data_IF_648005296165
#
_entry.id   IF_648005296165
#
_cell.length_a   1.000
_cell.length_b   1.000
_cell.length_c   1.000
_cell.angle_alpha   90.00
_cell.angle_beta   90.00
_cell.angle_gamma   90.00
#
_symmetry.space_group_name_H-M   'P 1'
#
loop_
_entity.id
_entity.type
_entity.pdbx_description
1 polymer ?
#
# COMPACT_ATOMS: atom_id res chain seq x y z
N UNK A 1 3.65 -38.72 1.82
CA UNK A 1 3.65 -37.71 2.66
C UNK A 1 4.85 -37.36 3.12
N UNK A 2 5.93 -37.68 2.41
CA UNK A 2 7.38 -37.05 3.42
C UNK A 2 7.79 -36.21 1.65
N UNK A 3 7.04 -35.45 0.81
CA UNK A 3 7.70 -35.31 -0.27
C UNK A 3 6.76 -33.37 -0.18
N UNK A 4 6.01 -33.46 0.45
CA UNK A 4 4.81 -32.49 0.81
C UNK A 4 5.26 -31.36 1.92
N UNK A 5 6.48 -31.85 2.43
CA UNK A 5 7.16 -30.68 3.36
C UNK A 5 8.61 -29.70 2.38
N UNK A 6 8.79 -30.12 1.30
CA UNK A 6 9.83 -29.51 0.60
C UNK A 6 9.15 -28.30 -0.35
N UNK A 7 8.16 -28.31 -0.18
CA UNK A 7 7.34 -27.00 -1.20
C UNK A 7 6.48 -26.39 -0.44
N UNK A 8 6.68 -25.06 0.16
CA UNK A 8 5.55 -24.34 0.88
C UNK A 8 5.01 -23.69 -0.16
N UNK A 9 4.22 -24.67 -1.39
CA UNK A 9 3.15 -23.76 -1.98
C UNK A 9 1.46 -23.77 -0.82
N UNK A 10 1.26 -23.16 -1.29
CA UNK A 10 -0.21 -23.01 -0.50
C UNK A 10 -1.22 -23.90 -1.14
N UNK A 11 -2.00 -25.00 -0.18
CA UNK A 11 -2.65 -25.55 -0.57
C UNK A 11 -3.79 -25.58 -1.96
N UNK A 12 -3.74 -23.93 -2.18
CA UNK A 12 -4.80 -23.68 -2.99
C UNK A 12 -4.07 -23.68 -4.48
N UNK A 13 -3.20 -23.16 -4.56
CA UNK A 13 -1.96 -23.33 -5.77
C UNK A 13 -2.01 -24.72 -6.31
N UNK A 14 -1.74 -25.69 -4.94
CA UNK A 14 -1.80 -27.62 -5.34
C UNK A 14 -2.61 -27.71 -5.71
N UNK A 15 -4.04 -27.48 -5.08
CA UNK A 15 -5.19 -27.40 -6.07
C UNK A 15 -5.67 -27.01 -7.40
N UNK A 16 -5.35 -26.22 -7.46
CA UNK A 16 -5.03 -25.20 -8.91
C UNK A 16 -4.58 -26.52 -10.05
N UNK A 17 -3.33 -26.22 -9.53
CA UNK A 17 -2.38 -27.38 -10.62
C UNK A 17 -2.68 -28.54 -10.72
N UNK A 18 -3.41 -29.17 -9.82
CA UNK A 18 -3.91 -30.32 -9.91
C UNK A 18 -5.84 -30.31 -10.91
N UNK A 19 -6.22 -29.21 -10.87
CA UNK A 19 -7.48 -29.45 -11.72
C UNK A 19 -6.89 -28.48 -12.68
N UNK A 20 -5.88 -28.11 -13.35
CA UNK A 20 -5.82 -28.02 -14.44
C UNK A 20 -4.39 -28.63 -14.89
N UNK A 21 -4.04 -29.73 -14.66
CA UNK A 21 -3.72 -30.82 -14.76
C UNK A 21 -4.57 -31.75 -15.22
N UNK A 22 -6.09 -32.39 -14.36
CA UNK A 22 -7.30 -32.73 -15.03
C UNK A 22 -7.79 -32.38 -16.11
N UNK A 23 -8.00 -30.60 -15.93
CA UNK A 23 -9.01 -30.23 -17.69
C UNK A 23 -7.90 -29.98 -18.72
N UNK A 24 -6.94 -30.15 -18.51
CA UNK A 24 -5.92 -29.81 -19.72
C UNK A 24 -5.99 -31.26 -20.44
N UNK A 25 -5.89 -32.34 -19.79
CA UNK A 25 -6.18 -33.61 -20.35
C UNK A 25 -7.12 -34.05 -21.01
N UNK A 26 -8.07 -33.33 -21.92
CA UNK A 26 -9.25 -33.46 -22.44
C UNK A 26 -9.10 -34.88 -23.75
N UNK A 27 -9.49 -35.98 -23.35
CA UNK A 27 -9.66 -36.77 -24.27
C UNK A 27 -10.27 -37.15 -25.35
N UNK A 28 -9.84 -36.61 -26.68
CA UNK A 28 -10.95 -35.95 -27.64
C UNK A 28 -10.12 -37.40 -28.61
N UNK A 29 -9.25 -37.26 -29.33
CA UNK A 29 -8.78 -37.53 -30.66
C UNK A 29 -8.22 -39.03 -30.74
N UNK A 30 -7.50 -39.20 -29.63
CA UNK A 30 -7.03 -40.60 -29.16
C UNK A 30 -8.63 -41.72 -29.01
N UNK A 31 -9.54 -41.08 -28.62
CA UNK A 31 -10.94 -42.19 -27.91
C UNK A 31 -11.62 -42.06 -29.66
N UNK A 32 -11.50 -41.43 -30.42
CA UNK A 32 -12.09 -41.32 -31.37
C UNK A 32 -11.58 -42.14 -32.37
N UNK A 33 -10.18 -41.95 -32.79
CA UNK A 33 -9.21 -42.80 -33.66
C UNK A 33 -9.85 -44.32 -32.99
N UNK A 34 -9.75 -44.79 -31.99
CA UNK A 34 -9.60 -45.95 -31.46
C UNK A 34 -11.13 -46.67 -31.54
N UNK A 35 -12.70 -45.77 -31.45
CA UNK A 35 -13.84 -46.15 -31.84
C UNK A 35 -14.12 -46.77 -33.33
N UNK A 36 -13.38 -45.37 -33.87
CA UNK A 36 -13.16 -45.73 -35.99
C UNK A 36 -12.71 -47.29 -36.17
N UNK A 37 -11.46 -47.61 -35.04
CA UNK A 37 -10.84 -48.71 -35.88
C UNK A 37 -11.74 -49.68 -35.45
N UNK A 38 -12.01 -50.14 -34.44
CA UNK A 38 -12.93 -51.25 -34.25
C UNK A 38 -13.80 -51.71 -35.27
N UNK A 39 -13.97 -52.98 -35.34
CA UNK A 39 -14.62 -53.31 -36.53
C UNK A 39 -16.03 -53.94 -36.47
N UNK A 40 -17.18 -52.86 -36.90
CA UNK A 40 -18.53 -53.14 -36.94
C UNK A 40 -18.83 -54.25 -36.99
N UNK A 41 -18.01 -54.98 -37.54
CA UNK A 41 -18.79 -56.49 -37.52
C UNK A 41 -18.62 -57.51 -36.28
N UNK A 42 -18.76 -56.15 -34.91
CA UNK A 42 -18.84 -57.17 -33.25
C UNK A 42 -20.08 -56.70 -33.06
N UNK A 43 -20.94 -57.14 -32.68
CA UNK A 43 -21.63 -56.97 -31.70
C UNK A 43 -22.71 -55.82 -31.76
N UNK A 44 -24.45 -56.28 -31.50
CA UNK A 44 -25.17 -55.19 -31.64
C UNK A 44 -25.37 -53.88 -30.97
N UNK A 45 -24.09 -53.63 -29.90
CA UNK A 45 -24.20 -51.84 -29.22
C UNK A 45 -23.10 -51.84 -30.13
N UNK A 46 -22.81 -51.39 -30.85
CA UNK A 46 -21.26 -50.57 -31.55
C UNK A 46 -21.73 -49.30 -31.66
N UNK A 47 -23.36 -48.66 -31.87
CA UNK A 47 -24.25 -47.60 -31.78
C UNK A 47 -24.03 -46.74 -30.19
N UNK A 48 -24.23 -47.50 -29.57
CA UNK A 48 -24.69 -47.53 -28.29
C UNK A 48 -22.83 -46.84 -27.42
N UNK A 49 -21.75 -47.34 -28.03
CA UNK A 49 -20.85 -46.65 -27.51
C UNK A 49 -20.26 -45.66 -28.22
N UNK A 50 -20.52 -45.69 -30.05
CA UNK A 50 -19.95 -44.52 -30.56
C UNK A 50 -20.60 -43.48 -29.78
N UNK A 51 -22.01 -43.39 -29.17
CA UNK A 51 -23.05 -42.24 -28.84
C UNK A 51 -22.39 -41.91 -27.34
N UNK A 52 -21.58 -42.72 -26.77
CA UNK A 52 -21.42 -43.05 -25.43
C UNK A 52 -19.70 -41.76 -25.77
N UNK A 53 -18.87 -42.86 -26.29
CA UNK A 53 -18.05 -42.22 -27.07
C UNK A 53 -17.92 -40.61 -27.23
N UNK A 54 -18.76 -40.06 -28.57
CA UNK A 54 -19.39 -38.96 -28.66
C UNK A 54 -19.59 -37.83 -27.64
N UNK A 55 -20.79 -38.36 -26.75
CA UNK A 55 -21.50 -37.55 -25.43
C UNK A 55 -20.13 -37.39 -24.50
N UNK A 56 -19.06 -38.57 -24.33
CA UNK A 56 -18.16 -37.86 -23.43
C UNK A 56 -17.22 -37.23 -23.71
N UNK A 57 -16.52 -37.30 -25.03
CA UNK A 57 -16.28 -36.26 -25.89
C UNK A 57 -16.48 -34.68 -26.02
N UNK A 58 -17.55 -34.71 -26.42
CA UNK A 58 -18.10 -33.37 -26.20
C UNK A 58 -18.08 -32.96 -24.80
N UNK A 59 -18.74 -33.21 -24.08
CA UNK A 59 -18.87 -32.77 -22.22
C UNK A 59 -17.14 -32.29 -21.65
N UNK A 60 -16.35 -33.23 -22.14
CA UNK A 60 -14.94 -33.47 -21.46
C UNK A 60 -14.27 -32.16 -22.44
N UNK A 61 -14.95 -31.82 -23.92
CA UNK A 61 -14.46 -30.59 -24.34
C UNK A 61 -15.13 -29.17 -23.96
N UNK A 62 -16.17 -29.40 -23.50
CA UNK A 62 -17.10 -28.08 -23.09
C UNK A 62 -16.59 -27.73 -21.74
N UNK A 63 -16.71 -28.68 -20.69
CA UNK A 63 -16.09 -28.70 -19.84
C UNK A 63 -14.48 -27.85 -19.44
N UNK A 64 -13.49 -28.66 -20.23
CA UNK A 64 -12.17 -28.12 -20.61
C UNK A 64 -12.50 -26.15 -21.13
N UNK A 65 -13.47 -26.30 -21.94
CA UNK A 65 -13.35 -24.47 -22.63
C UNK A 65 -13.79 -23.81 -22.23
N UNK A 66 -14.52 -24.24 -21.29
CA UNK A 66 -15.44 -22.89 -19.85
C UNK A 66 -14.32 -23.23 -18.59
N UNK A 67 -13.73 -23.91 -18.11
CA UNK A 67 -12.78 -24.34 -16.69
C UNK A 67 -11.40 -23.66 -16.99
N UNK A 68 -10.49 -24.30 -17.99
CA UNK A 68 -9.54 -23.74 -18.65
C UNK A 68 -9.08 -22.27 -18.09
N UNK A 69 -10.11 -20.96 -18.83
CA UNK A 69 -10.06 -20.14 -18.85
C UNK A 69 -10.33 -19.31 -17.50
N UNK A 70 -10.97 -19.65 -16.71
CA UNK A 70 -10.96 -19.60 -15.13
C UNK A 70 -9.85 -20.11 -14.25
N UNK A 71 -9.32 -21.27 -14.59
CA UNK A 71 -8.27 -21.67 -14.31
C UNK A 71 -6.85 -21.33 -14.40
N UNK A 72 -6.59 -21.09 -15.42
CA UNK A 72 -5.24 -20.45 -16.19
C UNK A 72 -5.10 -19.22 -15.38
N UNK A 73 -3.96 -19.27 -14.72
CA UNK A 73 -3.18 -17.72 -14.24
C UNK A 73 -3.27 -16.70 -14.93
N UNK A 74 -4.22 -15.36 -14.98
CA UNK A 74 -3.81 -14.72 -15.42
C UNK A 74 -2.33 -14.46 -15.41
N UNK A 75 -1.48 -14.64 -16.44
CA UNK A 75 -0.03 -14.11 -16.09
C UNK A 75 -0.12 -12.60 -15.09
N UNK A 76 0.29 -12.61 -14.39
CA UNK A 76 0.38 -11.36 -13.46
C UNK A 76 1.67 -10.73 -14.99
N UNK A 77 1.15 -9.21 -15.49
CA UNK A 77 2.39 -9.08 -16.08
C UNK A 77 3.08 -8.54 -15.26
N UNK A 78 4.56 -9.41 -15.22
CA UNK A 78 5.51 -8.35 -14.25
C UNK A 78 5.46 -7.17 -14.87
N UNK A 79 4.81 -6.61 -14.24
CA UNK A 79 4.46 -5.10 -15.02
C UNK A 79 5.66 -4.73 -14.05
N UNK A 80 6.57 -3.50 -15.02
CA UNK A 80 7.73 -3.58 -14.93
C UNK A 80 8.29 -2.18 -14.30
N UNK A 81 7.66 -2.56 -12.53
CA UNK A 81 7.72 -1.24 -11.84
C UNK A 81 9.27 -0.72 -11.43
N UNK A 82 10.22 -1.38 -11.76
CA UNK A 82 11.47 -1.00 -12.20
C UNK A 82 11.41 0.85 -13.10
N UNK A 83 10.92 0.05 -14.16
CA UNK A 83 10.99 1.18 -15.69
C UNK A 83 9.80 2.27 -15.00
N UNK A 84 8.49 1.80 -14.40
CA UNK A 84 7.83 2.71 -14.19
C UNK A 84 7.91 3.65 -13.20
N UNK A 85 9.08 3.36 -12.28
CA UNK A 85 9.59 4.18 -11.24
C UNK A 85 10.72 5.13 -11.64
N UNK A 86 11.31 4.66 -12.51
CA UNK A 86 12.62 5.51 -13.11
C UNK A 86 11.68 6.54 -14.21
N UNK A 87 10.74 6.02 -14.64
CA UNK A 87 10.14 7.19 -15.51
C UNK A 87 9.44 8.34 -14.23
N UNK A 88 8.46 7.66 -13.07
CA UNK A 88 8.37 8.67 -12.51
C UNK A 88 9.26 9.96 -11.72
N UNK A 89 10.94 9.17 -11.53
CA UNK A 89 11.75 9.60 -10.79
C UNK A 89 12.27 10.55 -12.04
N UNK A 90 12.01 10.46 -13.26
CA UNK A 90 12.85 11.34 -14.59
C UNK A 90 12.02 12.55 -14.24
N UNK A 91 9.81 11.94 -14.24
CA UNK A 91 9.46 13.59 -14.39
C UNK A 91 9.55 14.34 -13.33
N UNK A 92 9.31 14.05 -12.07
CA UNK A 92 9.97 14.70 -10.70
C UNK A 92 10.81 15.28 -10.45
N UNK A 93 11.88 14.66 -11.46
CA UNK A 93 13.23 15.54 -11.58
C UNK A 93 13.18 16.77 -12.33
N UNK A 94 12.54 16.48 -13.59
CA UNK A 94 11.85 17.64 -14.58
C UNK A 94 11.10 18.71 -13.88
N UNK A 95 10.19 18.05 -13.23
CA UNK A 95 9.28 19.25 -12.17
C UNK A 95 10.33 20.16 -11.31
N UNK A 96 10.75 19.49 -10.72
CA UNK A 96 12.04 20.19 -9.81
C UNK A 96 12.69 21.03 -10.35
N UNK A 97 13.12 20.81 -11.84
CA UNK A 97 13.90 21.97 -12.67
C UNK A 97 13.00 22.88 -12.92
N UNK A 98 11.65 22.74 -13.70
CA UNK A 98 10.72 23.93 -13.91
C UNK A 98 10.29 24.45 -12.42
N UNK A 99 10.44 24.09 -11.38
CA UNK A 99 9.93 24.92 -9.98
C UNK A 99 11.25 25.90 -9.47
N UNK A 100 12.68 26.22 -10.25
CA UNK A 100 13.45 27.25 -10.03
C UNK A 100 12.60 28.40 -10.90
N UNK A 101 12.38 28.01 -12.17
CA UNK A 101 11.80 29.07 -12.81
C UNK A 101 10.02 29.87 -12.89
N UNK A 102 9.59 29.42 -12.51
CA UNK A 102 8.41 28.95 -12.12
C UNK A 102 7.60 30.14 -11.35
N UNK A 103 7.34 31.04 -11.93
CA UNK A 103 6.51 32.33 -10.97
C UNK A 103 5.36 31.61 -9.80
N UNK A 104 4.34 30.51 -10.47
CA UNK A 104 3.41 29.97 -9.51
C UNK A 104 4.08 28.81 -9.14
N UNK A 105 4.46 28.57 -7.30
CA UNK A 105 4.71 27.08 -7.51
C UNK A 105 4.57 25.88 -6.63
N UNK A 106 3.21 26.88 -6.36
CA UNK A 106 1.83 26.17 -5.80
C UNK A 106 1.57 24.51 -6.26
N UNK A 107 1.39 24.64 -7.63
CA UNK A 107 0.45 23.65 -8.54
C UNK A 107 1.99 22.45 -8.97
N UNK A 108 3.19 22.94 -8.81
CA UNK A 108 4.06 21.97 -9.03
C UNK A 108 4.66 21.69 -8.15
N UNK A 109 4.57 22.10 -6.61
CA UNK A 109 4.77 21.63 -5.55
C UNK A 109 3.75 20.29 -5.27
N UNK A 110 2.38 20.76 -5.33
CA UNK A 110 1.32 20.04 -5.64
C UNK A 110 1.57 18.21 -6.65
N UNK A 111 2.05 18.56 -7.44
CA UNK A 111 2.16 17.78 -8.68
C UNK A 111 3.24 16.55 -8.20
N UNK A 112 4.63 17.77 -7.80
CA UNK A 112 5.97 16.56 -7.36
C UNK A 112 5.62 15.55 -5.89
N UNK A 113 4.63 16.05 -5.56
CA UNK A 113 4.02 15.45 -4.08
C UNK A 113 3.08 14.18 -4.36
N UNK A 114 2.30 14.50 -5.46
CA UNK A 114 1.51 13.12 -6.00
C UNK A 114 2.49 12.35 -6.73
N UNK A 115 3.59 12.46 -7.83
CA UNK A 115 4.37 11.88 -7.93
C UNK A 115 5.58 11.04 -7.22
N UNK A 116 6.07 12.09 -5.79
CA UNK A 116 6.52 11.19 -4.96
C UNK A 116 5.69 9.73 -4.06
N UNK A 117 4.61 10.63 -3.72
CA UNK A 117 3.60 9.13 -3.51
C UNK A 117 3.41 8.01 -4.02
N UNK A 118 3.06 8.33 -5.45
CA UNK A 118 3.09 7.15 -6.26
C UNK A 118 4.02 6.30 -6.19
N UNK A 119 5.51 6.90 -6.28
CA UNK A 119 6.87 6.55 -6.40
C UNK A 119 7.05 5.52 -5.02
N UNK A 120 6.78 6.13 -4.06
CA UNK A 120 6.64 5.46 -2.52
C UNK A 120 5.60 4.14 -2.45
N UNK A 121 5.05 4.42 -3.33
CA UNK A 121 3.61 3.41 -2.89
C UNK A 121 3.89 1.87 -3.96
N UNK A 122 4.58 2.24 -5.08
CA UNK A 122 5.40 1.50 -6.36
C UNK A 122 6.28 0.55 -5.16
N UNK A 123 7.17 1.34 -4.80
CA UNK A 123 8.42 0.42 -3.90
C UNK A 123 7.60 0.13 -3.31
N UNK A 124 7.14 0.04 -2.49
CA UNK A 124 6.45 -0.47 -0.88
C UNK A 124 5.52 -2.01 -1.30
N UNK A 125 5.27 -1.81 -2.83
CA UNK A 125 4.22 -2.45 -3.33
C UNK A 125 5.16 -3.72 -3.72
N UNK A 126 6.29 -3.79 -3.70
CA UNK A 126 7.23 -4.87 -4.11
C UNK A 126 8.41 -5.46 -3.09
N UNK A 127 7.66 -4.92 -2.02
CA UNK A 127 8.40 -5.31 -0.70
C UNK A 127 7.79 -6.25 -0.09
N UNK A 128 8.29 -7.26 0.81
CA UNK A 128 7.36 -8.16 1.90
C UNK A 128 6.33 -7.65 2.28
N UNK A 129 5.32 -8.70 2.74
CA UNK A 129 4.19 -7.55 3.90
C UNK A 129 4.49 -7.51 5.14
N UNK A 130 5.89 -8.44 5.67
CA UNK A 130 6.17 -7.79 7.09
C UNK A 130 7.24 -6.51 6.56
N UNK A 131 7.91 -6.24 5.81
CA UNK A 131 8.53 -4.62 5.38
C UNK A 131 7.55 -3.51 5.24
N UNK A 132 6.18 -3.78 4.86
CA UNK A 132 4.84 -2.81 4.64
C UNK A 132 4.61 -2.86 6.26
N UNK A 133 4.18 -3.84 6.92
CA UNK A 133 4.27 -3.93 8.14
C UNK A 133 4.85 -2.68 9.19
N UNK A 134 6.54 -2.97 8.81
CA UNK A 134 7.68 -1.82 9.63
C UNK A 134 7.46 -0.83 8.93
N UNK A 135 7.31 -0.53 7.57
CA UNK A 135 7.20 0.80 6.95
C UNK A 135 6.14 1.57 7.53
N UNK A 136 4.52 1.11 7.86
CA UNK A 136 3.26 1.64 8.56
C UNK A 136 4.07 1.96 10.32
N UNK A 137 4.82 1.33 11.16
CA UNK A 137 4.81 0.96 12.00
C UNK A 137 6.23 2.85 11.67
N UNK A 138 7.33 2.55 11.31
CA UNK A 138 7.76 3.72 11.25
C UNK A 138 7.44 4.98 10.45
N UNK A 139 6.43 5.47 9.92
CA UNK A 139 5.69 6.51 9.68
C UNK A 139 4.92 6.96 10.75
N UNK A 140 4.23 5.87 11.28
CA UNK A 140 3.47 6.20 12.56
C UNK A 140 4.25 6.80 13.95
N UNK A 141 5.52 6.47 14.07
CA UNK A 141 6.68 6.35 14.47
C UNK A 141 6.95 8.29 14.32
N UNK A 142 7.46 8.26 13.49
CA UNK A 142 7.46 10.05 12.42
C UNK A 142 6.46 11.26 13.03
N UNK A 143 5.42 10.05 12.76
CA UNK A 143 3.64 11.49 12.92
C UNK A 143 3.66 11.39 14.48
N UNK A 144 4.23 10.62 15.36
CA UNK A 144 4.07 10.82 16.64
C UNK A 144 4.99 11.72 17.15
N UNK A 145 6.28 11.83 16.68
CA UNK A 145 7.13 12.42 17.60
C UNK A 145 6.88 14.18 16.47
N UNK A 146 6.77 14.53 15.27
CA UNK A 146 6.12 15.49 14.57
C UNK A 146 4.36 16.13 15.57
N UNK A 147 3.98 15.16 15.80
CA UNK A 147 2.44 15.67 16.63
C UNK A 147 3.01 15.80 17.83
N UNK A 148 3.52 15.15 18.37
CA UNK A 148 4.46 15.67 20.03
C UNK A 148 4.83 16.99 19.85
N UNK A 149 5.88 17.36 18.81
CA UNK A 149 6.64 18.42 19.17
C UNK A 149 5.80 19.30 18.54
N UNK A 150 4.91 18.99 17.96
CA UNK A 150 3.67 20.42 17.58
C UNK A 150 2.83 21.05 18.81
N UNK A 151 2.26 19.82 19.76
CA UNK A 151 2.17 20.08 20.53
C UNK A 151 2.81 20.62 22.13
N UNK A 152 4.09 20.40 22.38
CA UNK A 152 4.65 21.08 22.74
C UNK A 152 5.05 22.78 22.32
N UNK A 153 5.27 22.55 20.87
CA UNK A 153 5.64 23.55 20.50
C UNK A 153 4.66 24.76 20.39
N UNK A 154 3.43 24.33 20.97
CA UNK A 154 2.14 25.14 20.80
C UNK A 154 1.99 25.95 22.25
N UNK A 155 2.51 24.60 23.26
CA UNK A 155 2.08 24.66 24.92
C UNK A 155 3.22 25.88 25.38
N UNK A 156 4.27 26.00 24.94
CA UNK A 156 5.44 27.16 25.50
C UNK A 156 5.42 27.99 24.52
N UNK A 157 4.53 28.46 23.36
CA UNK A 157 4.36 29.40 23.04
C UNK A 157 5.41 29.83 21.50
N UNK A 158 5.99 28.96 21.36
CA UNK A 158 7.22 28.86 20.45
C UNK A 158 6.07 29.12 19.24
N UNK A 159 5.02 28.26 18.78
CA UNK A 159 3.84 28.46 17.83
C UNK A 159 2.96 29.25 17.56
N UNK A 160 2.78 30.11 16.79
CA UNK A 160 1.32 30.90 17.13
C UNK A 160 0.27 29.86 16.60
N UNK A 161 -1.04 29.87 16.65
CA UNK A 161 -2.47 29.81 16.26
C UNK A 161 -2.32 29.13 15.09
N UNK A 162 -1.69 30.10 14.02
CA UNK A 162 -1.87 29.91 12.49
C UNK A 162 -0.97 29.02 12.04
N UNK A 163 0.36 29.09 12.48
CA UNK A 163 1.24 27.95 12.28
C UNK A 163 0.72 26.83 12.32
N UNK A 164 -0.03 26.10 13.75
CA UNK A 164 -0.75 25.51 13.99
C UNK A 164 -1.50 25.09 13.03
N UNK A 165 -2.53 25.88 13.01
CA UNK A 165 -3.39 25.28 11.67
C UNK A 165 -2.80 24.53 10.09
N UNK A 166 -1.32 25.34 10.36
CA UNK A 166 -0.99 24.83 8.94
C UNK A 166 0.22 23.59 9.22
N UNK A 167 0.44 23.70 10.37
CA UNK A 167 1.30 21.86 10.68
C UNK A 167 0.20 20.98 10.94
N UNK A 168 -1.12 21.27 11.28
CA UNK A 168 -1.53 20.32 11.80
C UNK A 168 -2.38 19.81 10.04
N UNK A 169 -2.35 20.71 9.37
CA UNK A 169 -3.10 20.19 8.15
C UNK A 169 -2.25 19.12 7.42
N UNK A 170 -0.52 19.57 7.76
CA UNK A 170 0.52 19.01 7.05
C UNK A 170 0.98 17.32 7.99
N UNK A 171 0.49 17.03 9.24
CA UNK A 171 0.09 15.64 9.93
C UNK A 171 -0.79 15.12 9.53
N UNK A 172 -2.07 15.81 9.37
CA UNK A 172 -3.02 15.26 8.50
C UNK A 172 -2.88 14.72 7.33
N UNK A 173 -2.30 15.34 6.44
CA UNK A 173 -2.32 14.42 5.10
C UNK A 173 -0.83 13.64 5.62
N UNK A 174 -0.12 13.61 6.22
CA UNK A 174 0.84 12.03 6.60
C UNK A 174 0.07 11.21 6.91
N UNK A 175 -1.02 11.49 7.80
CA UNK A 175 -1.11 10.34 8.64
C UNK A 175 -2.27 9.51 6.92
N UNK A 176 -2.94 10.60 6.58
CA UNK A 176 -3.94 9.64 5.28
C UNK A 176 -3.23 8.72 4.32
N UNK A 177 -1.73 9.20 4.13
CA UNK A 177 -0.60 8.14 3.44
C UNK A 177 -0.27 6.88 3.84
N UNK A 178 -0.59 6.79 5.87
CA UNK A 178 -0.36 5.47 6.20
C UNK A 178 -2.02 4.76 5.58
N UNK A 179 -1.60 3.69 5.57
CA UNK A 179 -2.52 2.56 4.58
C UNK A 179 -3.70 2.74 5.39
N UNK A 180 -4.70 2.15 5.00
CA UNK A 180 -5.90 1.83 4.75
C UNK A 180 -6.69 0.59 5.62
N UNK A 181 -5.35 -0.59 6.14
CA UNK A 181 -5.38 -1.49 6.77
C UNK A 181 -5.36 -1.82 8.35
N UNK A 182 -6.65 -0.90 8.71
CA UNK A 182 -7.55 -1.21 10.04
C UNK A 182 -6.91 -1.62 11.06
N UNK A 183 -5.33 -2.16 11.65
CA UNK A 183 -4.63 -2.73 12.11
C UNK A 183 -4.18 -1.30 13.14
N UNK A 184 -3.80 -0.21 12.08
CA UNK A 184 -3.28 1.03 12.80
C UNK A 184 -4.26 1.53 13.39
N UNK A 185 -5.42 1.76 13.15
CA UNK A 185 -6.43 2.68 13.69
C UNK A 185 -6.89 2.74 15.14
N UNK A 186 -7.02 1.15 15.77
CA UNK A 186 -6.82 1.17 17.02
C UNK A 186 -5.64 1.86 17.76
N UNK A 187 -4.35 0.84 17.63
CA UNK A 187 -3.32 1.66 17.81
C UNK A 187 -3.24 3.00 17.74
N UNK A 188 -3.49 3.93 16.95
CA UNK A 188 -3.16 5.40 16.29
C UNK A 188 -4.80 5.76 17.38
N UNK A 189 -5.80 5.95 17.56
CA UNK A 189 -7.20 6.06 18.49
C UNK A 189 -6.28 6.00 19.94
N UNK A 190 -5.97 4.57 20.27
CA UNK A 190 -5.79 4.23 21.34
C UNK A 190 -4.52 5.20 21.78
N UNK A 191 -3.51 5.97 21.38
CA UNK A 191 -2.16 6.67 21.44
C UNK A 191 -3.33 7.98 21.63
N UNK A 192 -3.74 8.46 20.25
CA UNK A 192 -4.78 10.26 20.53
C UNK A 192 -5.29 9.98 21.25
N UNK A 193 -6.03 9.34 21.65
CA UNK A 193 -7.17 8.99 22.85
C UNK A 193 -6.49 9.41 24.28
N UNK A 194 -5.42 9.04 24.30
CA UNK A 194 -4.70 9.11 26.11
C UNK A 194 -3.92 10.17 25.85
N UNK A 195 -3.94 11.00 24.93
CA UNK A 195 -3.15 12.31 24.29
C UNK A 195 -4.52 13.59 24.49
N UNK A 196 -5.70 13.10 23.79
CA UNK A 196 -6.48 13.91 24.23
C UNK A 196 -7.08 14.02 25.95
N UNK A 197 -7.19 12.44 26.14
CA UNK A 197 -7.63 12.42 27.59
C UNK A 197 -6.56 13.39 28.88
N UNK A 198 -4.87 12.72 28.34
CA UNK A 198 -4.25 13.93 29.05
C UNK A 198 -4.28 15.52 29.24
N UNK A 199 -4.72 15.92 27.83
CA UNK A 199 -5.28 17.70 27.48
C UNK A 199 -5.90 17.98 27.85
N UNK A 200 -7.25 17.37 27.99
CA UNK A 200 -8.83 17.70 29.09
C UNK A 200 -8.11 17.04 30.08
N UNK A 201 -7.80 16.34 30.76
CA UNK A 201 -7.68 16.17 32.20
C UNK A 201 -6.98 17.56 32.78
N UNK A 202 -5.63 18.17 31.80
CA UNK A 202 -5.33 19.39 32.32
C UNK A 202 -5.83 20.44 32.12
N UNK A 203 -6.90 21.12 31.11
CA UNK A 203 -7.73 21.77 30.95
C UNK A 203 -8.96 22.11 32.08
N UNK A 204 -9.49 20.48 32.51
CA UNK A 204 -10.32 20.02 33.43
C UNK A 204 -9.31 21.22 34.42
N UNK A 205 -8.27 21.40 34.51
CA UNK A 205 -7.59 21.48 35.81
C UNK A 205 -7.12 23.18 35.65
N UNK A 206 -7.14 23.70 34.48
CA UNK A 206 -6.83 24.89 34.16
C UNK A 206 -7.81 25.36 33.33
N UNK A 207 -9.39 25.65 34.08
CA UNK A 207 -10.27 26.44 33.55
C UNK A 207 -10.18 27.04 32.05
N UNK A 208 -10.49 26.50 31.16
CA UNK A 208 -11.36 27.46 30.14
C UNK A 208 -11.09 28.83 29.50
N UNK A 209 -9.68 28.34 29.06
CA UNK A 209 -9.66 29.83 28.38
C UNK A 209 -9.26 30.07 26.96
N UNK A 210 -8.74 28.79 26.69
CA UNK A 210 -8.22 28.74 25.18
C UNK A 210 -9.38 28.56 24.18
N UNK A 211 -10.55 27.70 24.66
CA UNK A 211 -12.06 27.36 23.40
C UNK A 211 -12.27 28.88 22.51
N UNK A 212 -12.21 29.66 23.20
CA UNK A 212 -12.76 31.39 22.74
C UNK A 212 -12.11 31.37 21.39
N UNK A 213 -11.03 31.14 21.15
CA UNK A 213 -10.49 31.78 19.84
C UNK A 213 -10.61 31.09 18.56
N UNK A 214 -11.17 29.92 18.68
CA UNK A 214 -11.74 28.77 17.36
C UNK A 214 -12.92 29.89 16.04
N UNK A 215 -13.11 30.76 17.17
CA UNK A 215 -14.29 31.15 15.85
C UNK A 215 -13.94 32.55 15.07
N UNK A 216 -12.51 32.85 14.94
CA UNK A 216 -12.26 34.23 14.40
C UNK A 216 -11.69 33.09 12.59
N UNK A 217 -12.48 33.60 11.94
CA UNK A 217 -12.80 33.46 10.64
C UNK A 217 -12.25 34.26 9.54
N UNK A 218 -11.37 35.63 10.10
CA UNK A 218 -10.35 36.15 9.57
C UNK A 218 -9.36 36.18 9.53
N UNK A 219 -8.85 36.21 7.85
CA UNK A 219 -7.63 36.48 7.51
C UNK A 219 -6.49 35.37 7.43
N UNK A 220 -6.23 34.91 6.00
CA UNK A 220 -5.95 33.94 4.98
C UNK A 220 -5.13 34.18 4.59
N UNK A 221 -4.04 35.04 5.33
CA UNK A 221 -2.81 34.78 5.11
C UNK A 221 -1.51 34.87 5.98
N UNK A 222 -0.68 33.90 6.22
CA UNK A 222 0.42 33.83 6.75
C UNK A 222 1.34 34.35 7.16
N UNK A 223 2.41 35.52 8.36
CA UNK A 223 2.88 36.26 8.10
C UNK A 223 4.66 35.70 8.18
N UNK A 224 5.67 36.74 7.77
CA UNK A 224 6.58 35.74 7.65
C UNK A 224 7.18 35.22 9.35
N UNK A 225 6.79 35.56 10.40
CA UNK A 225 7.05 34.84 11.35
C UNK A 225 6.63 33.92 11.81
N UNK A 226 5.46 33.25 10.88
CA UNK A 226 5.13 32.40 11.00
C UNK A 226 5.62 31.22 10.56
N UNK A 227 5.98 31.18 9.24
CA UNK A 227 6.87 30.57 8.56
C UNK A 227 8.28 30.48 9.39
N UNK A 228 8.86 31.34 9.88
CA UNK A 228 9.91 30.91 10.54
C UNK A 228 10.29 30.18 11.67
N UNK A 229 9.23 30.34 11.98
CA UNK A 229 8.44 29.22 13.34
C UNK A 229 8.05 27.63 12.88
N UNK A 230 7.80 27.23 11.85
CA UNK A 230 7.10 26.12 11.47
C UNK A 230 8.13 26.00 11.20
N UNK A 231 9.34 26.49 10.22
CA UNK A 231 10.52 25.68 9.96
C UNK A 231 11.42 25.30 10.85
N UNK A 232 11.36 26.16 11.72
CA UNK A 232 12.34 25.78 12.88
C UNK A 232 11.75 24.48 13.78
N UNK A 233 10.72 24.04 13.89
CA UNK A 233 9.86 23.06 14.62
C UNK A 233 9.52 22.09 13.78
N UNK A 234 10.11 21.91 12.04
CA UNK A 234 10.12 21.42 11.47
C UNK A 234 11.37 20.72 11.33
N UNK A 235 13.03 21.85 12.23
CA UNK A 235 13.96 21.47 12.15
C UNK A 235 14.46 20.24 12.96
N UNK A 236 13.61 21.06 14.26
CA UNK A 236 13.66 20.45 15.69
C UNK A 236 13.07 19.30 15.81
N UNK A 237 12.01 19.00 14.80
CA UNK A 237 11.43 17.30 15.17
C UNK A 237 11.78 16.74 14.17
N UNK A 238 12.69 16.83 12.71
CA UNK A 238 13.67 16.29 12.07
C UNK A 238 14.77 15.78 12.26
N UNK A 239 15.27 16.58 13.42
CA UNK A 239 16.44 15.46 13.99
C UNK A 239 15.89 15.01 15.00
N UNK A 240 15.03 14.87 16.07
CA UNK A 240 14.39 13.94 16.46
C UNK A 240 14.41 12.37 16.26
N UNK A 241 13.52 13.23 14.98
CA UNK A 241 13.08 11.68 13.63
C UNK A 241 14.45 10.74 13.42
N UNK A 242 15.40 11.53 12.83
CA UNK A 242 16.36 10.83 12.40
C UNK A 242 17.53 10.43 13.59
N UNK A 243 17.32 10.81 14.92
CA UNK A 243 18.17 10.33 16.24
C UNK A 243 16.97 9.31 16.76
N UNK A 244 16.07 9.18 16.51
CA UNK A 244 14.95 8.09 16.38
C UNK A 244 15.32 6.97 15.63
N UNK A 245 15.25 7.07 14.24
CA UNK A 245 15.57 6.21 13.25
C UNK A 245 17.11 5.78 13.29
N UNK A 246 18.05 6.43 13.67
CA UNK A 246 19.28 5.82 13.58
C UNK A 246 19.16 4.55 14.77
N UNK A 247 18.57 5.13 16.03
CA UNK A 247 18.21 4.08 17.53
C UNK A 247 17.75 2.75 16.83
N UNK A 248 16.94 2.85 15.61
CA UNK A 248 16.26 1.60 14.92
C UNK A 248 16.82 1.01 14.17
N UNK A 249 17.98 1.47 13.60
CA UNK A 249 18.60 0.37 12.70
C UNK A 249 19.28 -0.88 12.55
N UNK A 250 19.08 -0.93 14.18
CA UNK A 250 19.55 -2.40 14.67
C UNK A 250 18.62 -3.41 14.49
N UNK A 251 16.95 -2.91 14.27
CA UNK A 251 16.00 -3.60 14.56
C UNK A 251 14.67 -3.86 12.98
N UNK A 252 15.42 -2.61 11.94
CA UNK A 252 14.54 -2.89 10.73
C UNK A 252 15.53 -3.04 9.78
N UNK A 253 14.93 -3.25 8.85
CA UNK A 253 15.85 -3.25 7.59
C UNK A 253 16.39 -1.86 6.82
N UNK A 254 17.62 -2.12 7.12
CA UNK A 254 19.03 -0.39 6.84
C UNK A 254 18.45 -0.08 5.49
N UNK A 255 17.98 -0.28 4.57
CA UNK A 255 17.50 0.16 3.69
C UNK A 255 16.12 0.87 3.31
N UNK A 256 15.51 0.35 4.53
CA UNK A 256 14.33 1.07 4.80
C UNK A 256 14.09 2.11 5.12
N UNK A 257 15.21 2.26 6.26
CA UNK A 257 15.74 3.79 7.11
C UNK A 257 15.91 4.77 6.36
N UNK A 258 17.36 4.44 5.54
CA UNK A 258 17.83 4.74 4.73
C UNK A 258 17.22 5.69 3.58
N UNK A 259 15.77 5.00 3.39
CA UNK A 259 14.84 5.75 2.27
C UNK A 259 13.89 6.89 3.12
N UNK A 260 13.88 6.40 3.88
CA UNK A 260 12.87 7.71 5.25
C UNK A 260 13.77 8.97 5.90
N UNK A 261 14.96 8.78 5.17
CA UNK A 261 16.43 9.84 5.42
C UNK A 261 16.85 10.36 4.02
N UNK A 262 16.00 9.88 3.05
CA UNK A 262 16.26 10.62 2.02
C UNK A 262 15.15 11.70 1.51
#
# INVERSE_FOLDING_TARGET
IWRTRRLKKNLRNYMKDMLLLTFSGVKGTVSIATILLIPSNLEQEYPLLLFLVAGVTLLSFLTGLLVLPHLSEEQEETKDYLMHIAILNEVTGELEKELEGHKNKLPLYAAIDNYHGRIENLILSQENKSAQEDWEALKLLILSIESDGLEQAYEEGKIGERGYQVYQRYLKNMEQSINRKVASRLTYYFLVSLRILRFVLHELLTFGQTFRSWNDKEQRRLRAIDYDQISELYLENTELIIESLENLKGIYKSSLISFMQE
#
